data_IF_013541601780
#
_entry.id   IF_013541601780
#
_cell.length_a   1.000
_cell.length_b   1.000
_cell.length_c   1.000
_cell.angle_alpha   90.00
_cell.angle_beta   90.00
_cell.angle_gamma   90.00
#
_symmetry.space_group_name_H-M   'P 1'
#
loop_
_entity.id
_entity.type
_entity.pdbx_description
1 polymer ?
#
# COMPACT_ATOMS: atom_id res chain seq x y z
N UNK A 1 -13.72 22.47 8.26
CA UNK A 1 -13.49 21.43 7.02
C UNK A 1 -13.29 22.05 5.72
N UNK A 2 -14.21 22.73 4.84
CA UNK A 2 -13.99 22.91 3.49
C UNK A 2 -13.14 23.61 3.19
N UNK A 3 -12.45 24.37 3.95
CA UNK A 3 -11.51 25.30 3.85
C UNK A 3 -9.79 24.87 3.77
N UNK A 4 -10.00 23.93 4.42
CA UNK A 4 -8.64 22.78 5.13
C UNK A 4 -8.59 22.23 3.53
N UNK A 5 -9.96 21.83 3.04
CA UNK A 5 -9.99 20.61 1.89
C UNK A 5 -9.65 21.88 0.32
N UNK A 6 -10.19 23.14 0.19
CA UNK A 6 -9.72 23.77 -0.78
C UNK A 6 -8.25 23.69 -0.69
N UNK A 7 -7.61 24.04 0.61
CA UNK A 7 -5.90 24.49 0.51
C UNK A 7 -5.52 23.69 0.22
N UNK A 8 -5.73 22.38 0.22
CA UNK A 8 -4.60 20.64 0.49
C UNK A 8 -5.20 20.68 -1.36
N UNK A 9 -6.36 20.52 -2.08
CA UNK A 9 -6.54 20.53 -3.46
C UNK A 9 -5.86 21.59 -3.69
N UNK A 10 -5.65 22.80 -3.76
CA UNK A 10 -4.80 23.95 -4.72
C UNK A 10 -3.04 23.83 -4.11
N UNK A 11 -2.85 23.09 -3.43
CA UNK A 11 -1.44 22.86 -2.57
C UNK A 11 -0.86 21.70 -3.81
N UNK A 12 -2.10 20.41 -4.17
CA UNK A 12 -1.51 18.92 -4.79
C UNK A 12 -1.69 19.73 -6.53
N UNK A 13 -1.85 20.55 -6.84
CA UNK A 13 -1.83 21.43 -8.15
C UNK A 13 -0.65 21.64 -8.84
N UNK A 14 -0.29 22.24 -7.14
CA UNK A 14 1.60 22.58 -7.87
C UNK A 14 1.97 21.36 -8.06
N UNK A 15 3.24 21.20 -8.90
CA UNK A 15 4.31 20.23 -9.36
C UNK A 15 5.25 20.36 -8.07
N UNK A 16 5.50 21.15 -7.40
CA UNK A 16 6.33 21.53 -6.23
C UNK A 16 6.52 20.68 -5.57
N UNK A 17 7.22 20.08 -5.18
CA UNK A 17 7.54 18.81 -4.27
C UNK A 17 7.14 19.49 -2.52
N UNK A 18 7.29 20.53 -2.56
CA UNK A 18 7.34 21.27 -1.02
C UNK A 18 5.52 21.66 -0.63
N UNK A 19 4.99 21.78 -1.89
CA UNK A 19 3.17 21.97 -1.68
C UNK A 19 3.06 20.68 -1.72
N UNK A 20 3.04 19.18 -2.25
CA UNK A 20 2.97 18.02 -1.95
C UNK A 20 3.30 18.01 -0.48
N UNK A 21 4.21 18.10 0.01
CA UNK A 21 5.02 18.01 1.52
C UNK A 21 4.01 18.30 2.33
N UNK A 22 3.74 19.32 2.27
CA UNK A 22 2.73 20.62 3.55
C UNK A 22 1.43 19.71 2.93
N UNK A 23 0.78 19.36 2.16
CA UNK A 23 -0.58 18.84 1.91
C UNK A 23 -0.66 17.75 2.49
N UNK A 24 0.66 16.43 2.02
CA UNK A 24 0.37 15.45 2.48
C UNK A 24 0.77 15.72 4.42
N UNK A 25 1.70 16.36 5.14
CA UNK A 25 1.72 16.65 6.66
C UNK A 25 0.03 17.21 7.22
N UNK A 26 -0.46 18.07 6.80
CA UNK A 26 -1.55 18.65 6.38
C UNK A 26 -2.93 17.00 6.56
N UNK A 27 -2.70 16.25 5.97
CA UNK A 27 -3.67 14.90 5.97
C UNK A 27 -3.19 13.81 6.40
N UNK A 28 -2.07 13.89 6.94
CA UNK A 28 -1.35 12.80 8.16
C UNK A 28 -1.83 13.11 9.59
N UNK A 29 -1.95 14.46 9.34
CA UNK A 29 -2.80 15.34 10.62
C UNK A 29 -3.71 15.22 11.25
N UNK A 30 -4.48 15.12 10.30
CA UNK A 30 -6.22 14.72 9.86
C UNK A 30 -6.32 13.35 10.60
N UNK A 31 -6.05 12.26 9.87
CA UNK A 31 -5.96 11.08 10.05
C UNK A 31 -5.41 10.44 11.39
N UNK A 32 -4.53 11.26 11.91
CA UNK A 32 -3.88 10.55 13.23
C UNK A 32 -4.71 11.39 14.06
N UNK A 33 -5.06 12.72 13.90
CA UNK A 33 -6.31 13.62 15.04
C UNK A 33 -7.24 12.65 15.46
N UNK A 34 -8.10 12.49 14.15
CA UNK A 34 -8.83 11.43 14.08
C UNK A 34 -9.08 10.31 15.32
N UNK A 35 -8.12 9.73 15.46
CA UNK A 35 -8.25 8.59 16.30
C UNK A 35 -9.68 8.48 17.62
N UNK A 36 -9.67 9.38 17.72
CA UNK A 36 -10.98 9.30 18.92
C UNK A 36 -12.27 9.67 18.71
N UNK A 37 -12.31 10.00 17.10
CA UNK A 37 -13.81 10.54 16.79
C UNK A 37 -14.52 9.15 16.82
N UNK A 38 -15.76 9.42 16.72
CA UNK A 38 -17.34 8.48 16.58
C UNK A 38 -16.82 7.95 14.76
N UNK A 39 -17.65 6.71 14.52
CA UNK A 39 -17.41 6.16 13.48
C UNK A 39 -18.28 6.99 12.45
N UNK A 40 -19.61 7.66 12.71
CA UNK A 40 -19.93 8.70 11.76
C UNK A 40 -19.18 9.96 11.66
N UNK A 41 -18.27 10.64 12.70
CA UNK A 41 -17.33 11.96 11.89
C UNK A 41 -16.36 10.88 10.95
N UNK A 42 -15.41 9.86 11.84
CA UNK A 42 -14.64 9.37 10.87
C UNK A 42 -15.40 8.88 9.37
N UNK A 43 -16.47 8.55 8.96
CA UNK A 43 -16.88 8.24 7.97
C UNK A 43 -17.22 9.28 7.38
N UNK A 44 -17.60 10.63 7.79
CA UNK A 44 -17.83 11.69 6.97
C UNK A 44 -16.46 12.40 6.65
N UNK A 45 -15.42 12.35 7.44
CA UNK A 45 -13.79 12.55 7.22
C UNK A 45 -13.11 11.99 5.85
N UNK A 46 -13.74 10.20 6.05
CA UNK A 46 -13.00 9.71 4.68
C UNK A 46 -13.64 9.63 3.64
N UNK A 47 -15.06 10.00 3.51
CA UNK A 47 -16.10 10.32 2.24
C UNK A 47 -15.18 10.93 1.59
N UNK A 48 -14.91 12.28 2.18
CA UNK A 48 -14.31 13.48 1.18
C UNK A 48 -12.91 12.71 0.94
N UNK A 49 -11.94 12.40 1.91
CA UNK A 49 -10.51 12.53 1.76
C UNK A 49 -10.34 11.09 0.96
N UNK A 50 -11.28 10.31 0.68
CA UNK A 50 -11.01 8.95 0.00
C UNK A 50 -10.78 9.41 -1.46
N UNK A 51 -11.54 11.03 -2.18
CA UNK A 51 -11.88 11.06 -3.05
C UNK A 51 -10.72 11.96 -3.46
N UNK A 52 -10.06 12.92 -2.57
CA UNK A 52 -9.27 13.56 -2.85
C UNK A 52 -7.92 12.23 -2.87
N UNK A 53 -7.51 11.38 -2.13
CA UNK A 53 -6.45 10.79 -1.70
C UNK A 53 -6.49 9.72 -3.58
N UNK A 54 -7.67 9.50 -3.70
CA UNK A 54 -7.56 8.75 -5.15
C UNK A 54 -7.33 9.95 -6.37
N UNK A 55 -7.77 10.84 -6.23
CA UNK A 55 -7.06 12.06 -7.42
C UNK A 55 -5.71 12.13 -7.11
N UNK A 56 -5.07 12.13 -6.06
CA UNK A 56 -3.76 12.59 -5.82
C UNK A 56 -3.18 11.28 -5.98
N UNK A 57 -3.33 10.39 -5.76
CA UNK A 57 -2.76 9.20 -5.90
C UNK A 57 -2.84 8.61 -7.67
N UNK A 58 -3.84 9.54 -8.22
CA UNK A 58 -3.42 8.62 -9.61
C UNK A 58 -2.69 10.06 -10.41
N UNK A 59 -2.30 10.99 -9.61
CA UNK A 59 -1.33 11.85 -10.79
C UNK A 59 -0.24 12.03 -9.70
N UNK A 60 0.39 11.21 -9.22
CA UNK A 60 1.55 10.60 -8.20
C UNK A 60 2.71 10.74 -9.37
N UNK A 61 4.11 11.42 -9.15
CA UNK A 61 5.06 11.69 -9.87
C UNK A 61 5.98 11.07 -9.26
N UNK A 62 7.18 11.21 -9.77
CA UNK A 62 8.68 10.56 -9.38
C UNK A 62 9.84 11.22 -7.96
N UNK A 63 8.49 12.29 -8.01
CA UNK A 63 9.53 13.35 -7.04
C UNK A 63 8.20 13.72 -6.19
N UNK A 64 7.42 13.27 -5.85
CA UNK A 64 6.04 13.24 -5.16
C UNK A 64 5.32 12.23 -4.14
N UNK A 65 5.96 11.28 -4.67
CA UNK A 65 5.29 9.83 -4.28
C UNK A 65 5.83 9.87 -2.54
N UNK A 66 7.21 10.36 -2.44
CA UNK A 66 7.76 10.04 -1.08
C UNK A 66 7.33 10.48 0.50
N UNK A 67 6.52 11.79 -0.05
CA UNK A 67 5.59 12.33 0.69
C UNK A 67 4.13 12.13 0.82
N UNK A 68 3.89 11.28 0.29
CA UNK A 68 2.37 10.54 0.28
C UNK A 68 2.43 9.16 1.14
N UNK A 69 3.85 8.68 0.72
CA UNK A 69 4.16 7.20 1.50
C UNK A 69 4.53 7.83 3.22
N UNK A 70 5.23 8.83 3.05
CA UNK A 70 5.44 8.94 4.51
C UNK A 70 4.58 9.85 4.99
N UNK A 71 3.12 10.67 4.32
CA UNK A 71 1.68 10.51 5.33
C UNK A 71 1.04 9.73 5.52
N UNK A 72 1.25 8.85 5.34
CA UNK A 72 0.73 6.80 5.38
C UNK A 72 1.62 6.45 6.38
N UNK A 73 2.58 6.61 6.36
CA UNK A 73 3.68 6.06 7.28
C UNK A 73 3.09 6.72 8.82
N UNK A 74 3.62 8.17 8.88
CA UNK A 74 3.27 9.08 10.26
C UNK A 74 2.10 8.92 10.26
N UNK A 75 1.06 8.86 9.75
CA UNK A 75 -0.95 8.95 10.19
C UNK A 75 -0.84 7.29 11.10
N UNK A 76 -0.05 6.54 10.59
CA UNK A 76 -0.44 4.62 10.85
C UNK A 76 1.29 4.44 12.48
N UNK A 77 1.92 5.13 12.41
CA UNK A 77 2.69 4.91 13.13
C UNK A 77 2.35 4.97 14.58
N UNK A 78 2.77 4.27 15.43
CA UNK A 78 2.27 3.79 16.83
C UNK A 78 1.30 4.03 16.93
N UNK A 79 -0.07 3.33 16.72
CA UNK A 79 -1.59 3.21 15.86
C UNK A 79 -1.85 1.55 16.00
N UNK A 80 -2.86 1.51 16.69
CA UNK A 80 -3.14 0.15 17.21
C UNK A 80 -3.78 0.35 16.00
N UNK A 81 -3.68 -1.10 14.30
CA UNK A 81 -4.39 -1.20 13.05
C UNK A 81 -5.91 -1.46 13.10
N UNK A 82 -6.47 -1.56 14.72
CA UNK A 82 -7.92 -1.76 14.63
C UNK A 82 -8.66 -0.28 14.44
N UNK A 83 -7.87 0.72 14.94
CA UNK A 83 -8.47 1.95 14.99
C UNK A 83 -8.47 2.55 13.19
N UNK A 84 -7.30 2.21 12.88
CA UNK A 84 -6.66 2.35 11.74
C UNK A 84 -7.58 1.89 10.36
N UNK A 85 -8.81 1.00 11.08
CA UNK A 85 -9.25 0.26 9.38
C UNK A 85 -9.32 1.31 7.99
N UNK A 86 -10.05 2.37 8.58
CA UNK A 86 -10.25 3.86 7.30
C UNK A 86 -8.92 3.93 6.27
N UNK A 87 -7.75 3.95 6.78
CA UNK A 87 -6.41 4.08 6.04
C UNK A 87 -5.93 2.66 5.49
N UNK A 88 -6.26 1.65 6.07
CA UNK A 88 -6.07 0.24 5.35
C UNK A 88 -6.91 -0.32 4.47
N UNK A 89 -8.14 -0.22 5.18
CA UNK A 89 -9.15 -0.32 3.41
C UNK A 89 -9.03 0.59 2.44
N UNK A 90 -8.48 1.82 2.61
CA UNK A 90 -7.91 2.52 1.57
C UNK A 90 -6.88 2.24 0.65
N UNK A 91 -5.98 1.79 1.20
CA UNK A 91 -4.62 0.77 0.83
C UNK A 91 -5.21 -0.09 0.23
N UNK A 92 -6.21 -1.18 0.62
CA UNK A 92 -6.48 -2.45 0.16
C UNK A 92 -7.30 -2.05 -1.08
N UNK A 93 -7.94 -0.83 -1.42
CA UNK A 93 -8.56 -0.29 -2.34
C UNK A 93 -7.98 0.17 -3.62
N UNK A 94 -6.58 0.49 -3.21
CA UNK A 94 -5.26 0.89 -4.47
C UNK A 94 -4.81 -0.37 -5.13
N UNK A 95 -4.60 -1.64 -3.85
CA UNK A 95 -4.05 -3.00 -4.11
C UNK A 95 -5.61 -3.39 -5.44
N UNK A 96 -6.67 -3.75 -4.93
CA UNK A 96 -7.51 -4.39 -6.15
C UNK A 96 -7.96 -3.38 -7.44
N UNK A 97 -7.61 -1.88 -6.93
CA UNK A 97 -8.06 -1.15 -8.43
C UNK A 97 -6.99 -0.19 -8.26
N UNK A 98 -5.69 -0.42 -8.96
CA UNK A 98 -4.87 0.83 -9.28
C UNK A 98 -5.58 1.68 -10.32
N UNK A 99 -5.74 3.04 -9.03
CA UNK A 99 -6.40 4.19 -9.97
C UNK A 99 -5.24 4.36 -10.73
N UNK A 100 -4.44 4.03 -11.10
CA UNK A 100 -3.06 4.75 -11.79
C UNK A 100 -3.18 4.41 -13.23
N UNK A 101 -3.18 5.28 -14.36
CA UNK A 101 -3.35 5.36 -15.98
C UNK A 101 -1.97 4.66 -16.06
N UNK A 102 -0.76 5.49 -15.47
CA UNK A 102 0.51 5.55 -16.07
C UNK A 102 1.62 4.36 -15.02
N UNK A 103 2.25 3.80 -15.36
CA UNK A 103 3.49 3.03 -14.46
C UNK A 103 4.19 3.80 -13.94
N UNK A 104 4.62 4.77 -13.84
CA UNK A 104 5.41 5.49 -12.86
C UNK A 104 4.47 5.60 -11.27
N UNK A 105 3.09 5.68 -11.44
CA UNK A 105 2.19 5.78 -10.64
C UNK A 105 1.58 4.50 -10.16
N UNK A 106 1.74 3.43 -10.92
CA UNK A 106 1.71 2.15 -10.04
C UNK A 106 2.60 2.04 -9.23
N UNK A 107 3.85 2.01 -9.51
CA UNK A 107 4.97 1.90 -8.70
C UNK A 107 5.16 2.53 -7.28
N UNK A 108 4.55 4.32 -7.68
CA UNK A 108 4.43 5.13 -6.40
C UNK A 108 2.87 4.54 -5.39
N UNK A 109 2.37 3.77 -5.94
CA UNK A 109 1.32 3.37 -5.23
C UNK A 109 1.52 2.50 -4.67
N UNK A 110 2.33 1.06 -4.88
CA UNK A 110 3.44 0.38 -4.30
C UNK A 110 4.16 0.37 -3.20
N UNK A 111 4.79 1.63 -3.45
CA UNK A 111 6.06 2.43 -2.42
C UNK A 111 4.53 2.58 -0.96
N UNK A 112 3.11 3.40 -1.78
CA UNK A 112 2.80 3.48 0.03
C UNK A 112 1.66 2.64 0.23
N UNK A 113 1.64 1.57 -0.40
CA UNK A 113 1.49 0.17 0.34
C UNK A 113 2.51 -0.65 0.94
N UNK A 114 3.62 -0.12 0.76
CA UNK A 114 4.57 -0.44 1.81
C UNK A 114 5.01 -0.04 3.32
N UNK A 115 4.06 0.97 3.31
CA UNK A 115 3.98 1.88 4.34
C UNK A 115 2.98 0.91 5.39
N UNK A 116 2.44 -0.32 5.13
CA UNK A 116 1.96 -1.19 6.04
C UNK A 116 2.86 -1.86 6.84
N UNK A 117 4.05 -1.75 6.24
CA UNK A 117 4.90 -2.36 7.60
C UNK A 117 5.34 -1.86 8.73
N UNK A 118 4.92 -0.82 8.96
CA UNK A 118 4.65 0.17 10.28
C UNK A 118 3.63 -0.58 11.49
N UNK A 119 2.45 -1.48 11.05
CA UNK A 119 2.19 -2.56 11.58
C UNK A 119 2.20 -3.66 11.81
N UNK A 120 3.63 -4.55 11.55
CA UNK A 120 4.63 -5.31 11.41
C UNK A 120 3.46 -6.39 11.23
N UNK A 121 3.87 -7.60 12.24
CA UNK A 121 3.59 -8.86 12.86
C UNK A 121 1.89 -8.71 13.38
N UNK A 122 1.06 -7.25 13.77
CA UNK A 122 0.25 -6.74 13.70
C UNK A 122 -1.11 -6.84 13.07
N UNK A 123 -1.04 -7.53 11.30
CA UNK A 123 -2.32 -7.22 10.37
C UNK A 123 -2.19 -8.70 9.70
N UNK A 124 -1.97 -10.30 10.03
CA UNK A 124 -1.66 -11.17 9.30
C UNK A 124 -2.07 -11.45 8.30
N UNK A 125 -3.58 -10.88 8.58
CA UNK A 125 -5.26 -11.31 7.51
C UNK A 125 -4.82 -10.11 5.79
N UNK A 126 -4.24 -9.20 6.08
CA UNK A 126 -3.84 -7.97 5.31
C UNK A 126 -2.56 -8.59 4.38
N UNK A 127 -1.65 -9.17 5.19
CA UNK A 127 -0.20 -9.32 4.57
C UNK A 127 -0.66 -11.02 3.82
N UNK A 128 -1.00 -11.64 4.17
CA UNK A 128 -1.72 -12.87 3.05
C UNK A 128 -2.58 -12.29 2.13
N UNK A 129 -3.56 -11.59 2.15
CA UNK A 129 -4.27 -10.83 1.24
C UNK A 129 -3.56 -10.11 0.45
N UNK A 130 -2.13 -9.49 0.90
CA UNK A 130 -1.54 -8.56 -0.14
C UNK A 130 -0.73 -9.69 -1.03
N UNK A 131 -0.12 -10.92 -0.72
CA UNK A 131 0.41 -12.15 -0.80
C UNK A 131 -0.14 -12.72 -1.77
N UNK A 132 -1.93 -13.25 -1.51
CA UNK A 132 -2.21 -13.85 -2.35
C UNK A 132 -2.61 -12.84 -4.00
N UNK A 133 -2.63 -11.50 -3.69
CA UNK A 133 -2.72 -10.54 -5.14
C UNK A 133 -1.22 -10.57 -5.58
N UNK A 134 -0.23 -10.24 -4.83
CA UNK A 134 1.13 -10.51 -5.81
C UNK A 134 1.55 -11.35 -6.09
N UNK A 135 1.27 -12.46 -5.94
CA UNK A 135 1.56 -13.79 -6.22
C UNK A 135 0.85 -13.53 -7.96
N UNK A 136 -0.27 -13.80 -8.21
CA UNK A 136 -1.31 -12.87 -9.30
C UNK A 136 -0.54 -12.26 -10.19
N UNK A 137 0.22 -11.50 -10.17
CA UNK A 137 1.14 -10.39 -10.68
C UNK A 137 1.92 -10.71 -10.95
N UNK A 138 3.31 -11.75 -10.44
CA UNK A 138 4.18 -11.70 -10.89
C UNK A 138 4.63 -11.84 -12.13
N UNK A 139 4.34 -12.30 -13.27
CA UNK A 139 3.87 -12.26 -14.03
C UNK A 139 3.92 -10.98 -15.26
N UNK A 140 3.81 -9.21 -14.42
CA UNK A 140 3.40 -8.04 -14.81
C UNK A 140 4.73 -7.90 -15.74
N UNK A 141 4.40 -7.29 -17.08
CA UNK A 141 5.55 -7.00 -18.19
C UNK A 141 6.33 -5.82 -17.77
N UNK A 142 6.24 -4.97 -16.87
CA UNK A 142 7.20 -4.22 -16.33
C UNK A 142 8.26 -4.56 -15.04
N UNK A 143 9.42 -4.48 -15.21
CA UNK A 143 10.18 -4.85 -14.42
C UNK A 143 10.28 -3.90 -12.72
N UNK A 144 10.35 -2.48 -13.22
CA UNK A 144 9.82 -1.65 -11.81
C UNK A 144 8.49 -2.06 -11.31
N UNK A 145 7.67 -2.54 -12.14
CA UNK A 145 6.21 -3.10 -10.87
C UNK A 145 6.69 -4.23 -10.27
N UNK A 146 7.60 -5.61 -10.51
CA UNK A 146 7.59 -6.55 -10.11
C UNK A 146 8.48 -6.11 -9.01
N UNK A 147 9.80 -5.40 -9.27
CA UNK A 147 10.58 -5.18 -8.33
C UNK A 147 9.80 -4.39 -6.85
N UNK A 148 9.12 -3.70 -7.29
CA UNK A 148 8.21 -3.15 -6.09
C UNK A 148 7.43 -4.22 -5.45
N UNK A 149 6.69 -5.05 -6.60
CA UNK A 149 5.71 -5.71 -5.99
C UNK A 149 6.25 -7.05 -4.75
N UNK A 150 7.92 -7.06 -5.15
CA UNK A 150 9.37 -8.30 -4.91
C UNK A 150 9.36 -7.91 -3.02
N UNK A 151 9.66 -6.38 -2.82
CA UNK A 151 9.78 -5.74 -1.71
C UNK A 151 8.66 -5.80 -1.27
N UNK A 152 7.50 -5.48 -1.13
CA UNK A 152 5.84 -5.70 -0.39
C UNK A 152 6.18 -7.08 0.35
N UNK A 153 6.26 -8.40 -0.93
CA UNK A 153 6.34 -9.52 -0.99
C UNK A 153 7.63 -9.80 0.12
N UNK A 154 8.62 -9.50 0.22
CA UNK A 154 9.55 -10.05 1.31
C UNK A 154 9.19 -9.01 2.41
N UNK A 155 8.59 -8.14 2.78
CA UNK A 155 8.28 -7.67 3.94
C UNK A 155 6.80 -8.55 5.01
N UNK A 156 6.05 -8.63 3.81
CA UNK A 156 4.92 -9.85 4.62
C UNK A 156 5.60 -11.14 5.11
N UNK A 157 6.87 -11.79 4.89
CA UNK A 157 7.29 -13.01 4.76
C UNK A 157 8.04 -12.86 5.68
N UNK A 158 8.78 -11.52 6.52
CA UNK A 158 9.63 -11.36 7.21
C UNK A 158 9.13 -11.75 9.26
N UNK A 159 7.60 -11.39 8.97
CA UNK A 159 7.16 -11.79 10.35
C UNK A 159 6.80 -13.11 10.24
N UNK A 160 7.09 -14.38 9.40
CA UNK A 160 7.05 -15.81 9.88
C UNK A 160 8.31 -16.41 10.25
N UNK A 161 8.30 -15.78 11.54
CA UNK A 161 8.93 -16.22 12.46
C UNK A 161 8.26 -16.79 13.67
N UNK A 162 9.28 -18.36 13.56
CA UNK A 162 8.80 -19.80 14.50
C UNK A 162 9.59 -18.95 16.02
N UNK A 163 8.49 -18.79 16.50
CA UNK A 163 9.07 -17.93 18.09
C UNK A 163 8.52 -19.12 18.81
N UNK A 164 8.98 -19.69 20.06
CA UNK A 164 9.40 -20.77 20.47
C UNK A 164 7.96 -20.94 21.40
N UNK A 165 7.38 -22.43 21.01
CA UNK A 165 6.13 -23.29 21.70
C UNK A 165 5.33 -22.90 20.61
N UNK A 166 5.74 -22.93 19.40
CA UNK A 166 5.29 -23.49 18.02
C UNK A 166 3.68 -23.97 17.99
N UNK A 167 2.62 -22.73 17.98
CA UNK A 167 1.59 -22.78 17.35
C UNK A 167 1.83 -22.19 16.04
N UNK A 168 0.72 -22.81 14.61
CA UNK A 168 1.11 -22.37 13.72
C UNK A 168 0.54 -20.72 13.37
N UNK A 169 1.32 -20.04 13.11
CA UNK A 169 0.77 -18.84 13.22
C UNK A 169 -0.06 -18.20 11.95
N UNK A 170 -0.98 -17.05 11.88
CA UNK A 170 -1.55 -16.75 11.16
C UNK A 170 -0.94 -15.81 9.95
N UNK A 171 0.22 -15.67 9.59
CA UNK A 171 1.24 -15.02 8.63
C UNK A 171 1.13 -16.13 7.50
N UNK A 172 1.69 -15.17 6.63
CA UNK A 172 2.27 -16.02 5.06
C UNK A 172 3.38 -17.06 5.87
N UNK A 173 3.13 -18.16 5.14
CA UNK A 173 4.53 -19.25 5.65
C UNK A 173 5.17 -18.81 4.71
N UNK A 174 6.49 -19.15 4.45
CA UNK A 174 7.68 -18.74 3.52
C UNK A 174 8.20 -19.65 2.56
N UNK A 175 8.12 -21.13 3.21
CA UNK A 175 8.78 -22.26 2.35
C UNK A 175 7.54 -22.54 1.64
N UNK A 176 5.98 -22.36 2.47
CA UNK A 176 4.97 -22.85 0.74
C UNK A 176 4.71 -21.18 -0.25
N UNK A 177 5.07 -20.07 0.27
CA UNK A 177 4.82 -18.96 -0.91
C UNK A 177 6.09 -19.14 -1.79
N UNK A 178 7.35 -19.56 -1.29
CA UNK A 178 8.57 -20.13 -2.15
C UNK A 178 8.27 -20.54 -2.86
N UNK A 179 7.72 -21.98 -2.64
CA UNK A 179 7.70 -23.57 -3.48
C UNK A 179 6.52 -22.80 -4.49
N UNK A 180 5.13 -22.24 -3.93
CA UNK A 180 4.36 -21.93 -5.03
C UNK A 180 4.76 -21.08 -6.52
N UNK A 181 5.70 -19.91 -5.94
CA UNK A 181 6.01 -18.94 -7.02
C UNK A 181 7.10 -19.90 -7.50
N UNK A 182 7.81 -20.92 -6.76
CA UNK A 182 8.60 -21.73 -8.10
C UNK A 182 8.24 -22.69 -8.75
N UNK A 183 6.93 -23.05 -8.71
CA UNK A 183 6.15 -24.05 -9.74
C UNK A 183 5.54 -22.86 -10.80
N UNK A 184 5.02 -21.58 -10.70
CA UNK A 184 4.90 -20.76 -11.43
C UNK A 184 5.90 -20.18 -12.57
N UNK A 185 7.05 -20.06 -12.20
CA UNK A 185 8.00 -19.48 -12.52
C UNK A 185 8.87 -20.92 -13.61
N UNK A 186 8.86 -21.88 -12.93
CA UNK A 186 9.07 -23.15 -13.54
C UNK A 186 8.17 -23.36 -15.05
N UNK A 187 6.77 -23.37 -14.45
CA UNK A 187 5.54 -23.33 -15.48
C UNK A 187 5.76 -22.08 -16.84
N UNK A 188 6.46 -21.20 -16.12
CA UNK A 188 6.83 -19.99 -16.97
C UNK A 188 7.91 -20.49 -18.37
N UNK A 189 8.81 -20.60 -17.31
CA UNK A 189 10.14 -21.12 -18.59
C UNK A 189 9.46 -21.85 -19.59
N UNK A 190 9.05 -23.11 -18.93
CA UNK A 190 8.47 -24.44 -19.93
C UNK A 190 7.56 -23.52 -21.00
N UNK A 191 7.00 -22.80 -20.91
CA UNK A 191 5.83 -21.92 -21.83
C UNK A 191 7.10 -21.29 -22.82
N UNK A 192 7.58 -20.63 -22.71
CA UNK A 192 8.91 -19.69 -22.98
C UNK A 192 9.88 -20.80 -24.07
N UNK A 193 10.01 -21.81 -23.62
CA UNK A 193 11.09 -22.79 -24.07
C UNK A 193 10.04 -23.29 -25.27
N UNK A 194 8.63 -23.64 -25.27
CA UNK A 194 8.07 -24.27 -26.56
C UNK A 194 7.20 -23.50 -27.29
N UNK A 195 7.69 -22.04 -27.28
CA UNK A 195 7.90 -21.11 -28.74
C UNK A 195 8.27 -20.97 -29.34
N UNK A 196 8.02 -21.22 -30.66
CA UNK A 196 8.81 -21.72 -31.83
C UNK A 196 8.92 -19.84 -32.15
N UNK A 197 10.22 -19.81 -32.98
CA UNK A 197 10.75 -18.13 -33.28
C UNK A 197 9.66 -17.68 -34.17
#
# INVERSE_FOLDING_TARGET
>A
MEQLYMLIHEKTKEKQNGSHRVAAEIVAGMIRGSKYWTIEMLDELWKNLTVFLNEVCSNLSSNTYSCWGSCFKYAMENEDPRRMYRPIQFLQSLINNPAAINISSVTSLWYIIQQLDVFKWRVPSIWRYINDHVKKLLHHSFTAIRDRMAIVLSISLIFDLTLFHGEAIRQPNIDQTVDEIHEQLHRAIQIYEEKPL
#
